data_IF_889146047579
#
_entry.id   IF_889146047579
#
_cell.length_a   1.000
_cell.length_b   1.000
_cell.length_c   1.000
_cell.angle_alpha   90.00
_cell.angle_beta   90.00
_cell.angle_gamma   90.00
#
_symmetry.space_group_name_H-M   'P 1'
#
loop_
_entity.id
_entity.type
_entity.pdbx_description
1 polymer ?
#
# COMPACT_ATOMS: atom_id res chain seq x y z
N UNK A 1 -12.97 -2.76 -15.34
CA UNK A 1 -11.65 -2.73 -15.14
C UNK A 1 -10.91 -1.56 -13.93
N UNK A 2 -10.29 -1.98 -12.82
CA UNK A 2 -10.22 -0.98 -11.79
C UNK A 2 -8.46 -1.43 -11.69
N UNK A 3 -8.03 -0.13 -10.67
CA UNK A 3 -6.70 0.33 -10.50
C UNK A 3 -6.26 -0.37 -9.38
N UNK A 4 -5.47 -1.65 -8.77
CA UNK A 4 -5.51 -1.62 -7.59
C UNK A 4 -3.59 -1.70 -7.63
N UNK A 5 -3.72 -0.90 -5.89
CA UNK A 5 -2.15 -1.00 -5.45
C UNK A 5 -1.86 -1.46 -4.16
N UNK A 6 -0.62 -2.27 -4.32
CA UNK A 6 -0.27 -3.55 -3.77
C UNK A 6 0.45 -3.19 -2.33
N UNK A 7 0.24 -2.94 -1.29
CA UNK A 7 1.16 -2.62 -0.07
C UNK A 7 1.63 -3.95 0.70
N UNK A 8 2.93 -4.07 0.78
CA UNK A 8 3.25 -5.24 1.41
C UNK A 8 3.19 -4.81 3.15
N UNK A 9 3.57 -6.12 4.05
CA UNK A 9 3.77 -5.87 5.54
C UNK A 9 5.22 -5.60 5.58
N UNK A 10 5.36 -5.72 7.05
CA UNK A 10 6.94 -6.01 7.70
C UNK A 10 7.80 -7.14 7.00
N UNK A 11 9.34 -6.74 6.73
CA UNK A 11 10.24 -7.75 6.20
C UNK A 11 10.10 -8.39 5.02
N UNK A 12 8.98 -7.96 4.10
CA UNK A 12 8.13 -8.29 2.74
C UNK A 12 8.76 -6.53 2.01
N UNK A 13 8.66 -7.52 0.31
CA UNK A 13 8.80 -6.31 -0.55
C UNK A 13 7.52 -6.25 -1.29
N UNK A 14 7.49 -5.74 -2.89
CA UNK A 14 6.50 -5.88 -4.16
C UNK A 14 6.31 -7.75 -4.31
N UNK A 15 7.20 -8.63 -4.00
CA UNK A 15 7.41 -9.49 -4.69
C UNK A 15 6.75 -10.61 -4.39
N UNK A 16 6.31 -10.50 -2.57
CA UNK A 16 5.49 -10.86 -2.17
C UNK A 16 3.70 -11.19 -2.95
N UNK A 17 3.25 -9.96 -3.89
CA UNK A 17 2.52 -9.48 -4.23
C UNK A 17 2.32 -10.44 -5.93
N UNK A 18 3.55 -10.86 -6.03
CA UNK A 18 3.42 -11.62 -7.59
C UNK A 18 2.45 -12.41 -7.87
N UNK A 19 1.97 -13.31 -7.13
CA UNK A 19 0.59 -14.20 -7.57
C UNK A 19 -0.65 -13.53 -7.64
N UNK A 20 -0.91 -12.98 -7.10
CA UNK A 20 -1.69 -11.65 -6.77
C UNK A 20 -1.74 -11.12 -8.17
N UNK A 21 -1.04 -10.15 -8.20
CA UNK A 21 -0.99 -9.22 -9.50
C UNK A 21 -0.29 -10.54 -10.66
N UNK A 22 -0.35 -11.44 -11.08
CA UNK A 22 -0.49 -12.22 -12.18
C UNK A 22 -2.14 -12.16 -12.05
N UNK A 23 -2.43 -13.03 -11.26
CA UNK A 23 -4.23 -13.07 -11.71
C UNK A 23 -4.81 -11.85 -11.96
N UNK A 24 -4.65 -10.74 -11.04
CA UNK A 24 -5.58 -9.62 -11.13
C UNK A 24 -5.47 -9.23 -12.70
N UNK A 25 -4.28 -8.98 -13.19
CA UNK A 25 -3.89 -8.47 -14.61
C UNK A 25 -4.59 -9.62 -15.61
N UNK A 26 -4.73 -10.96 -15.27
CA UNK A 26 -5.38 -11.59 -16.28
C UNK A 26 -7.10 -11.75 -16.32
N UNK A 27 -7.10 -10.28 -15.03
CA UNK A 27 -8.57 -10.33 -15.35
C UNK A 27 -8.63 -9.20 -16.23
N UNK A 28 -7.90 -8.25 -16.80
CA UNK A 28 -7.75 -7.03 -17.26
C UNK A 28 -7.94 -5.96 -16.40
N UNK A 29 -7.15 -6.11 -15.07
CA UNK A 29 -7.21 -4.84 -14.09
C UNK A 29 -5.84 -4.78 -14.21
N UNK A 30 -5.74 -3.21 -13.93
CA UNK A 30 -3.78 -2.89 -13.65
C UNK A 30 -3.56 -2.78 -12.63
N UNK A 31 -2.66 -3.10 -12.08
CA UNK A 31 -1.96 -3.62 -10.47
C UNK A 31 -0.84 -2.95 -10.52
N UNK A 32 -0.39 -2.58 -9.50
CA UNK A 32 1.34 -1.74 -9.35
C UNK A 32 1.48 -2.32 -7.64
N UNK A 33 2.26 -2.83 -7.93
CA UNK A 33 3.26 -3.53 -6.72
C UNK A 33 4.03 -2.26 -5.81
N UNK A 34 3.84 -1.70 -4.88
CA UNK A 34 4.56 -1.25 -4.16
C UNK A 34 5.87 -1.78 -3.31
N UNK A 35 7.13 -1.08 -3.05
CA UNK A 35 8.03 -1.62 -2.35
C UNK A 35 8.09 -0.36 -1.04
N UNK A 36 7.92 -0.95 -0.09
CA UNK A 36 8.05 0.53 0.92
C UNK A 36 9.27 0.95 0.94
N UNK A 37 9.40 1.72 1.74
CA UNK A 37 11.08 2.40 1.86
C UNK A 37 11.71 1.76 3.28
N UNK A 38 12.62 0.99 2.19
CA UNK A 38 13.69 0.11 3.17
C UNK A 38 13.45 -1.03 2.93
N UNK A 39 12.80 -1.57 2.05
CA UNK A 39 11.89 -3.14 1.50
C UNK A 39 12.26 -3.23 0.48
N UNK A 40 12.79 -4.75 -0.10
CA UNK A 40 12.12 -4.91 -1.36
C UNK A 40 13.84 -4.62 -2.07
N UNK A 41 12.93 -3.65 -2.73
CA UNK A 41 14.31 -2.85 -3.91
C UNK A 41 14.31 -1.81 -3.76
N UNK A 42 13.80 -0.57 -2.55
CA UNK A 42 13.83 0.18 -2.13
C UNK A 42 14.97 0.30 -0.91
N UNK A 43 16.04 1.49 -1.55
CA UNK A 43 17.62 1.88 -0.20
C UNK A 43 17.45 2.21 0.41
N UNK A 44 15.90 3.12 0.75
CA UNK A 44 16.21 3.93 2.51
C UNK A 44 16.84 3.34 3.06
N UNK A 45 17.54 3.77 3.94
CA UNK A 45 17.98 3.45 5.47
C UNK A 45 17.15 3.10 6.32
N UNK A 46 17.33 2.29 7.39
CA UNK A 46 16.14 1.61 8.30
C UNK A 46 15.95 2.67 9.36
N UNK A 47 16.89 3.04 9.25
CA UNK A 47 16.74 4.41 10.54
C UNK A 47 15.86 5.53 9.85
N UNK A 48 15.77 5.64 9.01
CA UNK A 48 14.64 6.57 7.80
C UNK A 48 13.36 6.74 7.98
N UNK A 49 13.14 4.96 8.43
CA UNK A 49 11.61 4.87 7.92
C UNK A 49 10.64 4.19 9.05
N UNK A 50 9.73 5.18 8.94
CA UNK A 50 8.49 5.65 9.75
C UNK A 50 7.23 5.63 9.38
N UNK A 51 6.05 5.75 9.67
CA UNK A 51 4.73 5.51 9.34
C UNK A 51 4.71 6.43 7.86
N UNK A 52 5.48 7.84 8.33
CA UNK A 52 5.26 8.96 7.60
C UNK A 52 6.16 8.89 6.57
N UNK A 53 7.00 8.42 6.12
CA UNK A 53 7.61 7.68 5.22
C UNK A 53 6.99 6.67 4.26
N UNK A 54 6.06 5.55 5.03
CA UNK A 54 5.13 4.48 4.43
C UNK A 54 4.25 5.61 3.33
N UNK A 55 3.89 6.19 4.11
CA UNK A 55 2.60 7.04 3.41
C UNK A 55 2.55 7.77 2.33
N UNK A 56 4.15 8.49 2.63
CA UNK A 56 4.23 9.19 1.69
C UNK A 56 4.78 8.51 0.57
N UNK A 57 5.82 7.62 0.71
CA UNK A 57 5.73 6.65 -0.82
C UNK A 57 4.35 6.04 -1.14
N UNK A 58 3.41 5.67 -1.12
CA UNK A 58 2.37 5.42 -1.22
C UNK A 58 1.60 6.69 -2.10
N UNK A 59 1.26 7.88 -1.61
CA UNK A 59 0.89 8.87 -1.35
C UNK A 59 1.58 9.20 -3.02
N UNK A 60 2.55 8.90 -2.98
CA UNK A 60 3.55 9.48 -4.07
C UNK A 60 3.41 8.72 -5.28
N UNK A 61 2.41 7.36 -5.22
CA UNK A 61 2.61 6.44 -6.45
C UNK A 61 1.15 6.78 -6.63
N UNK A 62 0.47 6.79 -6.04
CA UNK A 62 -1.05 7.73 -6.17
C UNK A 62 -1.51 8.71 -6.86
N UNK A 63 -0.30 9.89 -6.62
CA UNK A 63 -0.60 10.94 -7.26
C UNK A 63 -0.36 10.63 -8.65
N UNK A 64 0.36 9.61 -9.12
CA UNK A 64 0.69 9.48 -10.60
C UNK A 64 -0.72 8.29 -11.40
N UNK A 65 -1.69 8.26 -10.81
CA UNK A 65 -2.78 7.41 -11.04
C UNK A 65 -3.59 8.56 -11.22
N UNK A 66 -4.14 8.30 -13.00
CA UNK A 66 -5.73 8.90 -13.10
C UNK A 66 -7.01 9.11 -12.46
N UNK A 67 -7.36 7.83 -11.48
CA UNK A 67 -8.51 7.56 -11.30
C UNK A 67 -8.01 6.63 -10.12
N UNK A 68 -9.67 7.19 -9.42
CA UNK A 68 -9.34 5.73 -7.71
C UNK A 68 -8.93 4.92 -7.85
N UNK A 69 -8.40 4.25 -7.13
CA UNK A 69 -7.95 3.33 -6.59
C UNK A 69 -8.32 2.80 -5.61
N UNK A 70 -8.35 0.75 -5.92
CA UNK A 70 -8.57 0.03 -4.82
C UNK A 70 -7.51 -0.07 -4.10
N UNK A 71 -7.44 0.30 -2.76
CA UNK A 71 -5.72 -0.23 -2.18
C UNK A 71 -5.94 -0.98 -0.95
N UNK A 72 -4.66 -2.17 -1.41
CA UNK A 72 -4.80 -3.05 -0.48
C UNK A 72 -3.20 -3.34 0.28
N UNK A 73 -3.78 -3.43 1.72
CA UNK A 73 -2.98 -3.53 2.77
C UNK A 73 -2.83 -5.43 3.50
N UNK A 74 -1.73 -5.60 3.60
CA UNK A 74 -0.98 -6.78 4.33
C UNK A 74 -0.83 -6.75 5.38
N UNK A 75 -1.13 -7.00 6.87
CA UNK A 75 -0.35 -7.29 7.88
C UNK A 75 -0.32 -5.35 8.18
N UNK A 76 0.83 -5.31 8.49
CA UNK A 76 1.19 -3.46 8.94
C UNK A 76 0.88 -2.67 7.97
N UNK A 77 1.16 -2.69 6.65
CA UNK A 77 0.33 -2.41 6.29
C UNK A 77 -0.71 -1.63 5.89
N UNK A 78 -1.79 -2.40 6.84
CA UNK A 78 -3.55 -1.70 6.85
C UNK A 78 -3.22 -0.71 8.32
N UNK A 79 -2.60 -0.10 8.71
CA UNK A 79 -1.60 1.07 8.77
C UNK A 79 -1.68 2.21 8.36
N UNK A 80 -0.73 1.79 7.45
CA UNK A 80 -0.64 2.62 5.81
C UNK A 80 -1.85 3.13 5.14
N UNK A 81 -2.41 2.26 4.85
CA UNK A 81 -3.09 2.41 4.00
C UNK A 81 -4.41 3.29 4.06
N UNK A 82 -4.68 3.25 5.45
CA UNK A 82 -5.56 3.74 6.61
C UNK A 82 -5.14 5.38 6.60
N UNK A 83 -4.13 5.13 6.86
CA UNK A 83 -3.47 6.77 6.46
C UNK A 83 -3.10 7.46 5.75
N UNK A 84 -3.16 7.00 4.62
CA UNK A 84 -3.49 7.13 3.01
C UNK A 84 -4.63 7.56 2.94
N UNK A 85 -5.54 6.95 3.29
CA UNK A 85 -6.72 7.16 3.00
C UNK A 85 -7.58 8.56 3.82
N UNK A 86 -6.88 8.83 4.51
CA UNK A 86 -7.52 10.40 5.39
C UNK A 86 -6.34 11.32 5.13
N UNK A 87 -5.70 10.79 4.33
CA UNK A 87 -5.22 12.40 3.22
C UNK A 87 -5.37 12.37 1.81
N UNK A 88 -6.07 11.84 1.20
CA UNK A 88 -6.50 11.40 -0.17
C UNK A 88 -7.87 10.69 -0.12
N UNK A 89 -8.81 11.01 0.30
CA UNK A 89 -10.03 9.51 0.18
C UNK A 89 -10.75 9.85 -1.67
N UNK A 90 -10.41 11.07 -1.79
CA UNK A 90 -10.71 10.73 -3.14
C UNK A 90 -10.10 10.43 -4.35
N UNK A 91 -9.17 9.88 -3.57
CA UNK A 91 -8.33 8.88 -4.64
C UNK A 91 -8.31 7.37 -4.39
N UNK A 92 -9.67 7.12 -3.58
CA UNK A 92 -9.75 5.53 -3.03
C UNK A 92 -10.93 5.28 -3.38
N UNK A 93 -11.06 4.52 -3.66
CA UNK A 93 -12.59 3.86 -4.25
C UNK A 93 -12.66 2.81 -3.18
N UNK A 94 -11.58 1.96 -2.64
CA UNK A 94 -12.07 0.94 -1.85
C UNK A 94 -10.59 0.59 -0.82
N UNK A 95 -10.98 0.25 0.53
CA UNK A 95 -9.67 -0.49 1.29
C UNK A 95 -10.14 -1.78 1.43
N UNK A 96 -8.95 -2.46 1.10
CA UNK A 96 -8.94 -3.65 1.34
C UNK A 96 -7.77 -4.17 2.53
N UNK A 97 -8.17 -4.76 3.74
CA UNK A 97 -7.07 -5.53 4.78
C UNK A 97 -7.20 -6.71 4.52
N UNK A 98 -5.65 -7.29 4.43
CA UNK A 98 -5.74 -8.68 4.23
C UNK A 98 -4.59 -9.05 5.57
N UNK A 99 -5.18 -9.74 6.18
CA UNK A 99 -4.74 -10.11 7.48
C UNK A 99 -3.98 -9.10 8.42
N UNK A 100 -4.61 -8.06 8.13
CA UNK A 100 -4.05 -6.51 8.27
C UNK A 100 -4.27 -6.16 10.07
N UNK A 101 -3.40 -4.83 9.99
CA UNK A 101 -3.96 -4.34 11.61
C UNK A 101 -4.71 -3.44 11.13
N UNK A 102 -5.71 -3.14 11.91
CA UNK A 102 -7.08 -2.24 11.08
C UNK A 102 -6.43 -1.28 12.63
N UNK A 103 -6.25 0.05 12.68
CA UNK A 103 -6.05 0.84 13.54
C UNK A 103 -7.37 1.44 13.94
N UNK A 104 -7.89 1.64 15.54
CA UNK A 104 -8.84 2.27 16.02
C UNK A 104 -8.24 4.14 16.48
N UNK A 105 -8.98 4.40 16.30
CA UNK A 105 -8.87 6.32 16.56
C UNK A 105 -7.82 6.06 18.12
N UNK A 106 -6.72 6.95 17.79
CA UNK A 106 -5.85 7.39 18.73
C UNK A 106 -4.65 6.18 19.07
N UNK A 107 -4.84 4.80 18.16
CA UNK A 107 -3.84 4.08 18.50
C UNK A 107 -2.65 4.20 17.26
N UNK A 108 -2.05 3.65 17.27
CA UNK A 108 -0.23 4.06 16.30
C UNK A 108 0.25 2.88 16.38
N UNK A 109 0.94 2.67 15.72
CA UNK A 109 1.87 1.21 15.32
C UNK A 109 2.87 1.36 16.30
N UNK A 110 3.23 -0.04 16.86
CA UNK A 110 4.19 -0.50 17.75
C UNK A 110 5.11 -1.23 16.87
#
# INVERSE_FOLDING_TARGET
MSTYILIHGAFQGKWCWEKVKYSLEQKNHHVIAVDLPGSGEDMTPPQEVILKSYTDKVIAVLEKVDSPVILVGHSMAGVVISQVAEYLPEKIQRLVYVSAIVPQNGQSLQ
#
